data_IF_237895668043
#
_entry.id   IF_237895668043
#
_cell.length_a   1.000
_cell.length_b   1.000
_cell.length_c   1.000
_cell.angle_alpha   90.00
_cell.angle_beta   90.00
_cell.angle_gamma   90.00
#
_symmetry.space_group_name_H-M   'P 1'
#
loop_
_entity.id
_entity.type
_entity.pdbx_description
1 polymer ?
#
# COMPACT_ATOMS: atom_id res chain seq x y z
N UNK A 1 5.30 -10.53 18.59
CA UNK A 1 5.69 -8.99 18.25
C UNK A 1 5.72 -8.78 16.88
N UNK A 2 5.98 -7.09 17.17
CA UNK A 2 5.80 -6.18 16.03
C UNK A 2 6.65 -6.69 15.01
N UNK A 3 6.08 -6.70 14.08
CA UNK A 3 7.56 -6.64 12.54
C UNK A 3 7.62 -5.25 12.45
N UNK A 4 9.19 -5.39 12.04
CA UNK A 4 9.96 -4.19 12.37
C UNK A 4 9.94 -3.82 10.60
N UNK A 5 9.71 -2.60 9.93
CA UNK A 5 9.63 -2.01 8.79
C UNK A 5 10.91 -2.26 8.16
N UNK A 6 11.28 -2.19 6.63
CA UNK A 6 12.20 -2.28 5.91
C UNK A 6 12.51 -1.00 5.09
N UNK A 7 13.79 -0.48 5.76
CA UNK A 7 13.97 1.10 5.03
C UNK A 7 14.65 1.01 3.61
N UNK A 8 14.28 1.82 3.14
CA UNK A 8 14.58 1.54 1.40
C UNK A 8 16.01 1.56 1.41
N UNK A 9 17.11 1.87 2.01
CA UNK A 9 18.35 1.67 1.71
C UNK A 9 18.52 -0.20 1.93
N UNK A 10 18.00 -0.88 2.58
CA UNK A 10 17.93 -1.73 3.22
C UNK A 10 17.14 -2.78 2.09
N UNK A 11 15.99 -2.65 1.44
CA UNK A 11 15.06 -3.01 -0.08
C UNK A 11 15.80 -4.00 -0.81
N UNK A 12 15.52 -4.45 -1.28
CA UNK A 12 15.60 -5.18 -3.00
C UNK A 12 15.40 -4.17 -3.68
N UNK A 13 16.27 -4.53 -4.98
CA UNK A 13 15.88 -3.20 -5.93
C UNK A 13 14.46 -3.16 -6.78
N UNK A 14 13.91 -4.48 -6.81
CA UNK A 14 12.27 -4.33 -6.30
C UNK A 14 11.37 -3.41 -5.66
N UNK A 15 11.84 -3.84 -4.76
CA UNK A 15 11.11 -2.85 -3.26
C UNK A 15 11.39 -1.55 -2.96
N UNK A 16 12.60 -1.08 -3.81
CA UNK A 16 13.06 0.10 -3.50
C UNK A 16 12.00 1.08 -5.06
N UNK A 17 11.98 0.46 -6.09
CA UNK A 17 11.14 1.05 -7.20
C UNK A 17 9.93 1.27 -6.42
N UNK A 18 9.26 0.27 -5.96
CA UNK A 18 7.56 0.26 -5.13
C UNK A 18 7.60 1.56 -4.12
N UNK A 19 8.76 1.82 -3.05
CA UNK A 19 8.88 3.04 -2.52
C UNK A 19 8.82 4.15 -3.29
N UNK A 20 9.56 4.82 -4.09
CA UNK A 20 9.85 5.38 -4.84
C UNK A 20 8.60 6.36 -5.72
N UNK A 21 8.15 5.23 -6.28
CA UNK A 21 6.67 5.33 -6.37
C UNK A 21 5.51 5.87 -5.71
N UNK A 22 5.24 4.93 -4.45
CA UNK A 22 4.77 5.23 -3.17
C UNK A 22 5.20 6.84 -3.24
N UNK A 23 6.20 7.29 -3.06
CA UNK A 23 6.64 8.47 -2.45
C UNK A 23 5.90 9.93 -3.35
N UNK A 24 6.24 9.63 -4.92
CA UNK A 24 5.82 10.20 -5.44
C UNK A 24 4.47 10.67 -5.73
N UNK A 25 3.74 9.27 -5.41
CA UNK A 25 2.27 9.42 -5.69
C UNK A 25 1.15 10.01 -4.24
N UNK A 26 2.41 9.54 -2.86
CA UNK A 26 1.45 10.05 -1.64
C UNK A 26 2.27 10.46 -0.95
N UNK A 27 3.71 11.03 -1.29
CA UNK A 27 4.62 12.00 -0.04
C UNK A 27 5.29 11.49 0.50
N UNK A 28 4.73 10.14 0.47
CA UNK A 28 5.50 8.91 1.69
C UNK A 28 5.20 7.76 1.09
N UNK A 29 6.24 6.85 1.88
CA UNK A 29 5.85 5.48 1.73
C UNK A 29 5.09 4.81 2.86
N UNK A 30 3.49 4.39 2.85
CA UNK A 30 3.02 4.02 3.52
C UNK A 30 3.26 2.82 4.27
N UNK A 31 3.22 2.67 5.79
CA UNK A 31 3.84 1.90 6.60
C UNK A 31 3.63 0.02 6.19
N UNK A 32 1.99 -0.10 5.96
CA UNK A 32 2.19 -1.15 5.75
C UNK A 32 2.90 -2.05 4.61
N UNK A 33 3.41 -1.14 3.38
CA UNK A 33 4.30 -1.49 2.55
C UNK A 33 5.61 -1.34 2.78
N UNK A 34 6.07 -0.65 4.09
CA UNK A 34 7.58 -1.22 4.67
C UNK A 34 7.35 -2.54 5.23
N UNK A 35 6.20 -3.30 6.03
CA UNK A 35 6.47 -4.24 7.00
C UNK A 35 6.19 -5.29 5.89
N UNK A 36 5.63 -5.08 4.63
CA UNK A 36 5.27 -6.19 3.33
C UNK A 36 6.69 -6.37 2.94
N UNK A 37 7.51 -5.60 2.79
CA UNK A 37 9.26 -5.68 2.10
C UNK A 37 9.60 -6.37 2.50
N UNK A 38 9.52 -6.96 4.22
CA UNK A 38 10.13 -8.47 4.24
C UNK A 38 9.84 -9.48 3.44
N UNK A 39 8.79 -9.46 2.19
CA UNK A 39 8.11 -10.98 1.95
C UNK A 39 8.31 -9.20 0.62
N UNK A 40 8.96 -9.92 -0.38
CA UNK A 40 8.69 -8.60 -1.19
C UNK A 40 7.88 -9.61 -2.38
N UNK A 41 7.32 -10.88 -2.72
CA UNK A 41 6.27 -11.55 -3.40
C UNK A 41 5.17 -10.86 -3.15
N UNK A 42 4.81 -10.83 -1.43
CA UNK A 42 3.57 -10.30 -0.64
C UNK A 42 3.00 -8.79 -1.37
N UNK A 43 4.17 -7.77 -1.03
CA UNK A 43 4.27 -6.62 -1.34
C UNK A 43 3.72 -5.77 -2.80
N UNK A 44 4.64 -7.19 -3.82
CA UNK A 44 3.99 -7.05 -5.02
C UNK A 44 2.72 -7.41 -5.88
N UNK A 45 2.05 -8.64 -5.15
CA UNK A 45 1.00 -8.84 -4.83
C UNK A 45 -0.35 -7.97 -4.48
N UNK A 46 0.42 -7.28 -3.19
CA UNK A 46 -0.75 -6.20 -2.43
C UNK A 46 -0.79 -5.22 -3.75
N UNK A 47 0.60 -4.98 -3.87
CA UNK A 47 0.34 -3.68 -5.07
C UNK A 47 -0.80 -3.81 -6.34
N UNK A 48 -0.66 -5.37 -6.51
CA UNK A 48 -1.44 -5.36 -7.90
C UNK A 48 -2.43 -5.49 -7.58
N UNK A 49 -3.41 -6.02 -6.67
CA UNK A 49 -4.27 -5.85 -6.13
C UNK A 49 -5.04 -4.88 -5.83
N UNK A 50 -4.26 -3.68 -5.17
CA UNK A 50 -4.79 -2.26 -4.93
C UNK A 50 -4.63 -1.15 -6.34
N UNK A 51 -3.99 -1.55 -7.19
CA UNK A 51 -3.79 -1.11 -8.77
C UNK A 51 -4.83 -2.00 -9.46
N UNK A 52 -5.60 -3.11 -9.40
CA UNK A 52 -6.72 -3.64 -9.97
C UNK A 52 -7.83 -3.12 -9.25
N UNK A 53 -7.75 -2.61 -8.19
CA UNK A 53 -8.68 -2.05 -7.27
C UNK A 53 -9.41 -1.06 -7.90
N UNK A 54 -8.26 0.02 -7.92
CA UNK A 54 -8.31 1.40 -8.53
C UNK A 54 -8.23 1.91 -9.29
N UNK A 55 -8.21 0.70 -10.42
CA UNK A 55 -8.42 0.82 -11.54
C UNK A 55 -9.23 0.53 -12.15
N UNK A 56 -10.30 0.25 -11.41
CA UNK A 56 -11.82 -0.37 -12.25
C UNK A 56 -12.63 0.68 -12.20
N UNK A 57 -13.54 0.76 -13.34
CA UNK A 57 -14.37 1.75 -13.80
C UNK A 57 -15.41 1.23 -13.50
N UNK A 58 -16.27 0.55 -12.75
CA UNK A 58 -17.65 0.04 -12.72
C UNK A 58 -17.74 1.14 -11.49
N UNK A 59 -17.45 1.58 -10.65
CA UNK A 59 -17.48 2.77 -9.98
C UNK A 59 -16.54 4.50 -10.05
N UNK A 60 -17.29 5.38 -10.09
CA UNK A 60 -16.25 6.72 -9.88
C UNK A 60 -15.50 6.71 -9.02
N UNK A 61 -14.14 7.10 -8.91
CA UNK A 61 -12.83 7.65 -7.92
C UNK A 61 -12.96 7.43 -6.42
N UNK A 62 -14.03 8.66 -6.47
CA UNK A 62 -13.84 9.18 -5.24
C UNK A 62 -15.36 8.00 -4.51
N UNK A 63 -15.59 7.58 -5.18
CA UNK A 63 -16.97 6.37 -4.18
C UNK A 63 -15.86 5.36 -4.02
N UNK A 64 -14.85 4.54 -4.81
CA UNK A 64 -13.71 3.68 -4.40
C UNK A 64 -13.14 4.37 -2.89
N UNK A 65 -12.60 5.80 -2.67
CA UNK A 65 -11.91 6.24 -1.18
C UNK A 65 -12.84 6.27 -0.25
N UNK A 66 -13.85 6.68 -0.37
CA UNK A 66 -15.20 7.14 0.65
C UNK A 66 -15.31 5.27 1.47
N UNK A 67 -15.63 4.54 -0.07
CA UNK A 67 -16.17 3.09 0.39
C UNK A 67 -14.55 2.48 1.43
N UNK A 68 -13.47 2.71 0.97
CA UNK A 68 -12.36 2.18 1.70
C UNK A 68 -12.65 2.89 3.38
N UNK A 69 -12.38 4.29 3.30
CA UNK A 69 -12.55 5.06 4.95
C UNK A 69 -13.57 4.61 5.64
N UNK A 70 -14.96 4.16 5.13
CA UNK A 70 -16.32 3.54 5.32
C UNK A 70 -16.01 1.99 6.30
N UNK A 71 -15.10 1.54 5.60
CA UNK A 71 -14.54 -0.46 5.81
C UNK A 71 -13.57 0.09 6.67
N UNK A 72 -12.53 0.55 6.58
CA UNK A 72 -11.53 0.93 7.28
C UNK A 72 -11.89 1.14 9.34
N UNK A 73 -13.04 2.04 8.99
CA UNK A 73 -13.71 3.14 9.99
C UNK A 73 -14.63 1.78 11.27
N UNK A 74 -15.08 1.17 9.96
CA UNK A 74 -16.28 0.03 10.91
C UNK A 74 -15.24 -1.22 11.43
N UNK A 75 -13.35 -1.06 11.00
CA UNK A 75 -13.37 -2.58 11.39
C UNK A 75 -12.30 -1.78 12.79
N UNK A 76 -12.41 -0.72 12.75
CA UNK A 76 -11.41 -0.10 13.90
C UNK A 76 -9.88 0.60 13.34
N UNK A 77 -9.97 0.57 12.61
CA UNK A 77 -8.39 0.79 11.68
C UNK A 77 -8.35 2.26 11.86
N UNK A 78 -7.13 2.31 12.60
CA UNK A 78 -6.10 4.04 13.15
C UNK A 78 -6.26 4.90 11.97
N UNK A 79 -6.46 4.09 10.82
CA UNK A 79 -5.58 4.86 9.89
C UNK A 79 -4.94 6.71 9.46
#
# INVERSE_FOLDING_TARGET
>A
MRIKPIDAAEAPPEVRELYRRAEELLGSVPAPQTVMAQVPPLLMAANQLGAAISGSKVVAPRLKTLASLRAAQMAGCPF
#
